data_IF_420539077316
#
_entry.id   IF_420539077316
#
_cell.length_a   1.000
_cell.length_b   1.000
_cell.length_c   1.000
_cell.angle_alpha   90.00
_cell.angle_beta   90.00
_cell.angle_gamma   90.00
#
_symmetry.space_group_name_H-M   'P 1'
#
loop_
_entity.id
_entity.type
_entity.pdbx_description
1 polymer ?
#
# COMPACT_ATOMS: atom_id res chain seq x y z
N UNK A 1 -2.60 -6.81 -16.74
CA UNK A 1 -2.45 -5.56 -15.73
C UNK A 1 -0.82 -4.58 -15.47
N UNK A 2 0.17 -5.00 -16.76
CA UNK A 2 1.46 -4.39 -16.32
C UNK A 2 1.40 -3.60 -17.38
N UNK A 3 0.76 -3.66 -18.57
CA UNK A 3 0.91 -2.49 -19.45
C UNK A 3 -0.41 -1.29 -18.93
N UNK A 4 -1.17 -1.52 -17.83
CA UNK A 4 -2.08 -0.80 -17.08
C UNK A 4 -1.41 0.21 -16.73
N UNK A 5 -0.49 -0.70 -15.29
CA UNK A 5 0.22 0.07 -14.68
C UNK A 5 1.28 1.11 -14.80
N UNK A 6 2.15 0.32 -15.19
CA UNK A 6 3.03 1.14 -16.61
C UNK A 6 2.87 2.71 -16.50
N UNK A 7 1.52 3.21 -17.25
CA UNK A 7 1.24 4.10 -17.76
C UNK A 7 0.69 5.09 -16.98
N UNK A 8 0.54 4.79 -15.45
CA UNK A 8 0.28 5.40 -14.06
C UNK A 8 0.90 6.32 -13.74
N UNK A 9 0.59 7.71 -13.01
CA UNK A 9 1.89 8.50 -12.28
C UNK A 9 1.89 8.21 -11.72
N UNK A 10 0.73 7.24 -10.53
CA UNK A 10 0.85 6.96 -9.22
C UNK A 10 0.00 5.65 -9.03
N UNK A 11 0.62 4.33 -8.11
CA UNK A 11 -0.39 3.28 -7.89
C UNK A 11 -0.08 3.63 -6.19
N UNK A 12 -1.69 3.14 -5.49
CA UNK A 12 -1.40 2.71 -4.12
C UNK A 12 -1.17 1.20 -4.30
N UNK A 13 -0.45 0.94 -2.71
CA UNK A 13 0.12 -0.91 -2.58
C UNK A 13 0.13 -0.95 -1.09
N UNK A 14 -0.39 -2.56 -1.02
CA UNK A 14 -0.61 -2.86 0.36
C UNK A 14 -0.23 -4.34 0.10
N UNK A 15 0.08 -5.17 1.44
CA UNK A 15 0.27 -6.65 1.23
C UNK A 15 -0.63 -7.42 2.53
N UNK A 16 -0.41 -8.41 2.07
CA UNK A 16 -1.15 -9.32 3.61
C UNK A 16 0.20 -10.34 3.72
N UNK A 17 -0.07 -10.56 4.92
CA UNK A 17 1.05 -11.61 5.21
C UNK A 17 0.83 -12.36 6.13
N UNK A 18 1.76 -13.52 6.06
CA UNK A 18 1.42 -15.04 7.07
C UNK A 18 2.79 -14.96 7.76
N UNK A 19 2.78 -15.16 9.22
CA UNK A 19 3.81 -15.41 10.31
C UNK A 19 3.87 -16.98 10.76
N UNK A 20 2.17 -17.07 10.96
CA UNK A 20 2.47 -18.59 12.13
C UNK A 20 2.43 -19.56 12.16
N UNK A 21 2.75 -20.26 10.44
CA UNK A 21 3.15 -20.94 9.79
C UNK A 21 4.40 -21.12 9.12
N UNK A 22 5.06 -20.15 9.34
CA UNK A 22 6.24 -19.92 8.60
C UNK A 22 7.71 -19.01 9.82
N UNK A 23 9.04 -19.87 9.70
CA UNK A 23 9.84 -19.05 10.44
C UNK A 23 10.35 -17.41 9.86
N UNK A 24 10.13 -17.28 8.83
CA UNK A 24 10.43 -16.05 8.51
C UNK A 24 9.20 -15.29 7.99
N UNK A 25 8.04 -15.43 7.89
CA UNK A 25 7.15 -15.34 7.27
C UNK A 25 7.23 -15.43 6.09
N UNK A 26 5.95 -15.35 5.15
CA UNK A 26 6.04 -14.69 3.66
C UNK A 26 4.63 -14.03 3.25
N UNK A 27 4.79 -13.61 2.67
CA UNK A 27 3.41 -12.51 1.59
C UNK A 27 2.75 -13.81 0.89
N UNK A 28 1.39 -13.18 1.04
CA UNK A 28 0.05 -14.08 0.53
C UNK A 28 -0.37 -13.52 -0.39
N UNK A 29 -0.55 -12.06 -0.33
CA UNK A 29 -1.09 -11.24 -1.07
C UNK A 29 -1.09 -9.94 -1.29
N UNK A 30 -0.95 -9.37 -2.65
CA UNK A 30 -0.47 -7.85 -2.95
C UNK A 30 -1.56 -7.24 -3.84
N UNK A 31 -1.99 -6.40 -3.33
CA UNK A 31 -2.83 -5.04 -3.23
C UNK A 31 -2.55 -4.00 -4.33
N UNK A 32 -2.97 -3.58 -5.71
CA UNK A 32 -2.37 -2.67 -6.15
C UNK A 32 -3.61 -1.93 -7.02
N UNK A 33 -3.82 -0.38 -6.29
CA UNK A 33 -4.59 0.26 -7.36
C UNK A 33 -4.26 1.37 -7.62
N UNK A 34 -4.62 1.68 -9.06
CA UNK A 34 -4.48 2.91 -10.15
C UNK A 34 -6.06 3.54 -9.60
N UNK A 35 -5.93 4.59 -10.72
CA UNK A 35 -6.96 5.15 -10.29
C UNK A 35 -8.55 5.17 -11.23
N UNK A 36 -8.55 3.92 -11.88
CA UNK A 36 -9.61 3.53 -12.62
C UNK A 36 -9.81 1.67 -11.94
N UNK A 37 -8.58 1.07 -11.69
CA UNK A 37 -9.18 -0.43 -11.38
C UNK A 37 -8.29 -0.84 -10.09
N UNK A 38 -8.39 -1.69 -9.18
CA UNK A 38 -7.92 -2.53 -8.45
C UNK A 38 -7.76 -4.17 -8.93
N UNK A 39 -6.36 -4.25 -8.51
CA UNK A 39 -5.70 -5.48 -8.64
C UNK A 39 -5.66 -6.32 -7.38
N UNK A 40 -5.84 -7.48 -7.05
CA UNK A 40 -5.36 -8.95 -6.19
C UNK A 40 -4.34 -9.80 -6.94
N UNK A 41 -3.23 -9.54 -6.55
CA UNK A 41 -2.13 -10.25 -7.20
C UNK A 41 -1.48 -11.39 -6.05
N UNK A 42 -2.01 -12.87 -6.46
CA UNK A 42 -1.58 -14.07 -5.79
C UNK A 42 -0.63 -13.71 -6.02
N UNK A 43 0.43 -13.65 -4.72
CA UNK A 43 1.48 -13.33 -4.74
C UNK A 43 2.19 -15.00 -4.15
N UNK A 44 1.59 -15.96 -4.05
CA UNK A 44 1.91 -17.57 -3.71
C UNK A 44 1.84 -18.39 -4.50
N UNK A 45 1.18 -17.84 -5.94
CA UNK A 45 1.65 -18.62 -7.16
C UNK A 45 2.50 -18.07 -7.82
N UNK A 46 2.13 -16.72 -8.10
CA UNK A 46 3.26 -15.60 -8.93
C UNK A 46 4.70 -15.18 -8.27
N UNK A 47 4.74 -15.97 -7.03
CA UNK A 47 5.84 -15.75 -6.14
C UNK A 47 7.23 -15.53 -7.06
N UNK A 48 7.59 -16.54 -7.80
CA UNK A 48 8.82 -16.43 -8.46
C UNK A 48 9.04 -15.50 -10.14
N UNK A 49 8.17 -15.27 -10.65
CA UNK A 49 7.49 -13.94 -12.01
C UNK A 49 7.25 -12.58 -11.56
N UNK A 50 7.34 -12.20 -9.75
CA UNK A 50 6.91 -11.10 -9.62
C UNK A 50 7.89 -9.72 -9.22
N UNK A 51 9.21 -10.45 -9.74
CA UNK A 51 10.34 -9.48 -9.93
C UNK A 51 10.37 -8.72 -11.23
N UNK A 52 9.30 -9.08 -11.88
CA UNK A 52 9.34 -7.80 -13.21
C UNK A 52 8.62 -6.32 -12.50
N UNK A 53 8.06 -6.76 -11.50
CA UNK A 53 7.25 -5.33 -11.27
C UNK A 53 8.29 -4.26 -10.60
N UNK A 54 9.72 -4.44 -10.34
CA UNK A 54 11.33 -3.60 -10.42
C UNK A 54 10.97 -2.37 -11.98
N UNK A 55 10.62 -2.96 -13.20
CA UNK A 55 10.45 -2.02 -14.10
C UNK A 55 9.08 -0.52 -13.61
N UNK A 56 8.47 -1.31 -13.00
CA UNK A 56 7.83 -0.52 -12.27
C UNK A 56 7.76 0.49 -10.86
N UNK A 57 7.75 -0.71 -9.78
CA UNK A 57 8.83 -0.03 -8.97
C UNK A 57 9.49 0.68 -8.26
N UNK A 58 10.32 0.35 -8.83
CA UNK A 58 11.74 1.43 -9.46
C UNK A 58 12.13 2.41 -10.24
N UNK A 59 11.10 2.80 -11.14
CA UNK A 59 10.53 4.09 -11.52
C UNK A 59 10.00 5.06 -11.03
N UNK A 60 11.29 6.53 -11.08
CA UNK A 60 11.22 7.58 -10.54
C UNK A 60 9.77 8.26 -10.67
N UNK A 61 9.41 7.93 -11.73
CA UNK A 61 8.08 8.97 -12.54
C UNK A 61 7.10 8.03 -11.85
N UNK A 62 7.24 7.33 -11.78
CA UNK A 62 5.41 6.77 -10.56
C UNK A 62 6.19 6.69 -9.50
N UNK A 63 4.94 7.61 -8.39
CA UNK A 63 4.62 7.17 -6.84
C UNK A 63 4.16 6.35 -6.52
N UNK A 64 4.51 5.67 -5.40
CA UNK A 64 4.08 4.43 -4.77
C UNK A 64 3.72 4.94 -3.58
N UNK A 65 2.65 4.93 -3.34
CA UNK A 65 1.82 4.87 -2.00
C UNK A 65 1.46 3.66 -1.17
N UNK A 66 2.05 4.29 0.15
CA UNK A 66 1.65 2.79 1.06
C UNK A 66 0.94 3.51 2.15
N UNK A 67 0.39 2.70 3.37
CA UNK A 67 -0.09 3.63 4.30
C UNK A 67 0.76 2.46 5.72
N UNK A 68 1.76 3.26 6.60
CA UNK A 68 2.65 2.52 7.13
C UNK A 68 3.80 1.32 6.83
N UNK A 69 4.31 1.48 5.68
CA UNK A 69 4.99 0.51 4.67
C UNK A 69 5.75 0.13 5.43
N UNK A 70 6.29 0.15 6.77
CA UNK A 70 7.72 -0.39 7.09
C UNK A 70 8.31 -1.95 7.24
N UNK A 71 7.45 -2.63 7.23
CA UNK A 71 6.71 -4.30 7.23
C UNK A 71 7.14 -4.01 5.27
N UNK A 72 6.33 -3.66 4.78
CA UNK A 72 5.91 -4.41 3.59
C UNK A 72 7.36 -4.05 2.61
N UNK A 73 8.12 -2.99 3.14
CA UNK A 73 9.55 -3.08 2.30
C UNK A 73 10.31 -4.20 2.64
N UNK A 74 10.67 -4.55 3.82
CA UNK A 74 10.73 -5.71 4.29
C UNK A 74 10.85 -7.12 3.58
N UNK A 75 9.35 -7.35 3.29
CA UNK A 75 8.63 -8.47 2.93
C UNK A 75 8.84 -8.44 1.26
N UNK A 76 8.63 -7.50 0.50
CA UNK A 76 9.03 -7.04 -0.78
C UNK A 76 10.50 -7.72 -1.13
N UNK A 77 11.57 -7.07 -0.16
CA UNK A 77 12.92 -7.50 -0.48
C UNK A 77 13.24 -9.16 -0.84
N UNK A 78 12.52 -9.41 0.99
CA UNK A 78 12.99 -10.47 1.32
C UNK A 78 11.89 -11.68 0.73
N UNK A 79 10.85 -11.39 -0.01
CA UNK A 79 10.00 -12.88 -0.45
C UNK A 79 9.78 -12.12 -2.14
N UNK A 80 10.77 -11.40 -3.09
CA UNK A 80 10.45 -11.06 -4.37
C UNK A 80 11.75 -10.21 -4.59
N UNK A 81 12.58 -10.15 -4.12
CA UNK A 81 13.30 -8.87 -4.66
C UNK A 81 13.22 -7.54 -5.04
N UNK A 82 11.72 -7.00 -4.52
CA UNK A 82 11.27 -6.03 -5.11
C UNK A 82 11.81 -4.51 -4.01
N UNK A 83 11.29 -3.70 -4.63
CA UNK A 83 12.45 -2.30 -4.21
C UNK A 83 11.42 -1.45 -4.80
N UNK A 84 11.32 -0.29 -3.83
CA UNK A 84 10.83 0.97 -4.43
C UNK A 84 11.70 1.76 -4.16
N UNK A 85 11.18 2.55 -5.20
CA UNK A 85 11.82 4.26 -5.57
C UNK A 85 10.79 5.33 -5.53
N UNK A 86 10.48 6.62 -5.05
CA UNK A 86 9.78 7.19 -5.32
C UNK A 86 8.28 6.65 -4.37
N UNK A 87 8.41 6.66 -3.22
CA UNK A 87 7.35 6.41 -2.14
C UNK A 87 6.81 7.29 -1.17
N UNK A 88 5.52 7.41 -1.42
CA UNK A 88 4.81 8.00 -0.16
C UNK A 88 3.96 7.20 0.40
N UNK A 89 4.28 7.77 2.09
CA UNK A 89 3.67 7.38 2.95
C UNK A 89 2.43 7.59 3.46
N UNK A 90 1.62 7.66 3.64
CA UNK A 90 0.24 8.42 3.86
C UNK A 90 0.20 7.98 5.74
N UNK A 91 0.47 7.04 6.75
CA UNK A 91 0.87 7.39 7.75
C UNK A 91 2.06 8.40 8.41
N UNK A 92 3.10 8.28 7.34
CA UNK A 92 3.84 9.61 7.94
C UNK A 92 3.48 10.69 7.41
N UNK A 93 2.83 11.10 6.75
CA UNK A 93 2.10 12.00 6.50
C UNK A 93 0.96 12.59 7.49
N UNK A 94 0.07 11.73 8.08
CA UNK A 94 -0.65 11.74 9.05
C UNK A 94 0.02 11.91 10.63
N UNK A 95 1.93 12.06 10.72
CA UNK A 95 1.80 12.38 11.39
C UNK A 95 2.18 13.67 11.30
N UNK A 96 2.92 13.80 10.25
CA UNK A 96 3.88 14.76 10.14
C UNK A 96 2.47 16.13 9.93
N UNK A 97 1.32 16.00 9.36
CA UNK A 97 -0.14 16.45 9.74
C UNK A 97 -0.39 17.12 10.88
N UNK A 98 -0.02 15.78 12.43
CA UNK A 98 -0.52 15.76 13.76
C UNK A 98 -1.98 15.28 13.65
N UNK A 99 -2.29 14.51 12.46
CA UNK A 99 -3.49 14.60 12.80
C UNK A 99 -3.96 13.21 14.66
N UNK A 100 -5.05 13.15 14.84
CA UNK A 100 -5.57 12.64 15.95
C UNK A 100 -5.30 11.64 16.21
N UNK A 101 -5.26 10.64 14.87
CA UNK A 101 -4.64 9.15 15.16
C UNK A 101 -4.19 9.12 13.43
N UNK A 102 -3.19 7.82 13.21
CA UNK A 102 -2.44 8.10 11.99
C UNK A 102 -2.97 6.54 11.37
N UNK A 103 -4.01 5.34 11.52
CA UNK A 103 -3.95 4.28 10.97
C UNK A 103 -5.06 4.65 9.73
N UNK A 104 -5.04 3.69 8.89
CA UNK A 104 -5.66 3.64 7.56
C UNK A 104 -7.49 3.78 7.79
N UNK A 105 -7.87 3.22 9.08
CA UNK A 105 -9.23 2.69 9.09
C UNK A 105 -9.50 4.13 9.60
N UNK A 106 -8.74 5.37 10.27
CA UNK A 106 -8.73 6.61 10.97
C UNK A 106 -9.24 7.68 9.79
N UNK A 107 -8.48 7.43 8.62
CA UNK A 107 -8.18 8.38 7.69
C UNK A 107 -9.43 7.94 6.49
N UNK A 108 -9.85 6.82 6.69
CA UNK A 108 -11.09 6.11 5.88
C UNK A 108 -12.46 6.56 6.56
N UNK A 109 -12.05 6.76 8.00
CA UNK A 109 -13.14 7.06 8.41
C UNK A 109 -13.42 9.17 8.56
N UNK A 110 -12.62 9.40 8.32
CA UNK A 110 -11.92 10.80 8.72
C UNK A 110 -12.77 11.33 7.58
N UNK A 111 -12.26 10.94 6.80
CA UNK A 111 -12.67 11.79 5.40
C UNK A 111 -13.84 11.37 3.53
N UNK A 112 -13.83 10.18 4.03
CA UNK A 112 -14.89 9.38 3.41
C UNK A 112 -16.14 8.57 4.80
N UNK A 113 -16.10 8.64 5.70
CA UNK A 113 -17.08 8.24 6.11
C UNK A 113 -17.19 6.32 6.51
N UNK A 114 -16.23 6.43 6.15
CA UNK A 114 -15.96 4.44 5.89
C UNK A 114 -15.51 3.93 7.15
N UNK A 115 -16.55 2.95 7.40
CA UNK A 115 -15.80 1.71 8.89
C UNK A 115 -14.92 1.07 8.43
N UNK A 116 -14.02 1.63 8.47
CA UNK A 116 -12.80 0.01 8.32
C UNK A 116 -13.43 -1.64 9.09
N UNK A 117 -13.29 -2.65 8.04
CA UNK A 117 -13.59 -3.61 8.57
C UNK A 117 -12.39 -4.21 9.27
N UNK A 118 -12.00 -4.19 10.35
CA UNK A 118 -10.78 -4.71 11.08
C UNK A 118 -10.86 -6.38 11.42
N UNK A 119 -11.77 -7.07 10.98
CA UNK A 119 -12.26 -8.64 10.80
C UNK A 119 -11.01 -9.64 10.33
N UNK A 120 -10.22 -9.13 9.49
CA UNK A 120 -9.33 -9.96 8.18
C UNK A 120 -8.11 -9.69 8.34
N UNK A 121 -7.30 -8.51 9.75
CA UNK A 121 -6.04 -7.86 9.55
C UNK A 121 -5.34 -9.52 10.21
N UNK A 122 -5.79 -10.00 10.68
CA UNK A 122 -4.90 -11.58 11.52
C UNK A 122 -5.84 -12.87 10.67
N UNK A 123 -6.45 -13.02 9.68
CA UNK A 123 -6.92 -13.84 9.25
C UNK A 123 -5.59 -14.91 8.20
N UNK A 124 -6.54 -16.08 8.04
CA UNK A 124 -5.01 -16.53 7.16
C UNK A 124 -4.89 -16.79 5.69
N UNK A 125 -4.28 -15.67 4.97
CA UNK A 125 -4.27 -15.14 3.99
C UNK A 125 -3.73 -16.63 2.90
N UNK A 126 -3.47 -17.53 3.36
CA UNK A 126 -3.03 -18.23 2.49
C UNK A 126 -4.14 -19.42 2.13
N UNK A 127 -5.57 -19.46 2.45
CA UNK A 127 -6.95 -19.76 1.92
C UNK A 127 -6.91 -19.90 0.61
N UNK A 128 -7.01 -20.64 0.06
CA UNK A 128 -7.60 -20.74 -1.91
C UNK A 128 -8.49 -21.59 -2.38
N UNK A 129 -9.42 -21.77 -2.74
CA UNK A 129 -10.11 -19.68 -3.33
C UNK A 129 -10.44 -19.30 -2.13
N UNK A 130 -9.83 -17.52 -2.49
CA UNK A 130 -9.97 -16.52 -1.63
C UNK A 130 -11.78 -16.35 -1.22
N UNK A 131 -11.95 -15.90 -0.25
CA UNK A 131 -13.57 -15.50 -0.13
C UNK A 131 -14.11 -15.12 -0.35
N UNK A 132 -15.17 -13.93 -0.99
CA UNK A 132 -15.68 -12.78 -1.73
C UNK A 132 -15.01 -11.74 -0.63
N UNK A 133 -15.88 -12.07 0.82
CA UNK A 133 -15.39 -11.18 2.21
C UNK A 133 -13.86 -11.17 2.37
N UNK A 134 -12.95 -11.68 2.13
CA UNK A 134 -11.30 -11.69 2.11
C UNK A 134 -10.99 -10.63 0.86
N UNK A 135 -11.82 -10.78 -0.64
CA UNK A 135 -11.33 -10.02 -1.47
C UNK A 135 -11.83 -8.90 -1.95
N UNK A 136 -12.70 -8.46 -1.12
CA UNK A 136 -13.24 -6.96 -0.87
C UNK A 136 -12.82 -6.51 0.60
N UNK A 137 -12.25 -7.18 1.51
CA UNK A 137 -11.02 -6.18 2.37
C UNK A 137 -10.02 -6.01 1.62
N UNK A 138 -9.22 -6.82 1.18
CA UNK A 138 -8.13 -6.65 0.69
C UNK A 138 -7.98 -5.69 -0.74
N UNK A 139 -9.72 -5.68 -1.51
CA UNK A 139 -9.69 -3.82 -2.02
C UNK A 139 -9.45 -2.75 -1.42
N UNK A 140 -10.36 -2.72 -0.23
CA UNK A 140 -10.71 -1.61 0.43
C UNK A 140 -9.56 -0.88 0.84
N UNK A 141 -8.23 -1.61 1.14
CA UNK A 141 -6.92 -1.14 1.61
C UNK A 141 -6.10 -0.47 0.60
N UNK A 142 -6.44 -0.41 -0.72
CA UNK A 142 -5.89 -0.01 -1.36
C UNK A 142 -6.79 1.06 -2.12
N UNK A 143 -7.90 0.68 -2.30
CA UNK A 143 -8.72 1.10 -3.59
C UNK A 143 -9.15 3.44 -3.08
N UNK A 144 -9.18 3.12 -1.85
CA UNK A 144 -9.19 4.54 -1.59
C UNK A 144 -7.87 5.19 -1.13
N UNK A 145 -6.99 4.51 -1.32
CA UNK A 145 -5.68 4.96 -0.72
C UNK A 145 -4.97 6.28 -1.36
N UNK A 146 -5.32 6.49 -2.87
CA UNK A 146 -4.66 7.32 -4.04
C UNK A 146 -5.73 8.71 -3.54
N UNK A 147 -6.77 8.33 -3.30
CA UNK A 147 -7.40 10.03 -2.53
C UNK A 147 -7.11 10.23 -1.38
N UNK A 148 -6.83 9.37 -0.66
CA UNK A 148 -5.87 10.01 0.69
C UNK A 148 -4.70 10.74 0.17
N UNK A 149 -4.19 10.11 -0.26
CA UNK A 149 -2.35 10.77 -0.83
C UNK A 149 -3.23 11.76 -1.09
N UNK A 150 -4.22 12.21 -2.55
CA UNK A 150 -4.06 13.99 -2.91
C UNK A 150 -4.37 14.87 -1.69
N UNK A 151 -5.31 14.33 -0.71
CA UNK A 151 -5.90 15.01 0.45
C UNK A 151 -4.50 15.69 1.33
N UNK A 152 -4.37 14.47 1.67
CA UNK A 152 -3.10 14.61 2.47
C UNK A 152 -1.82 15.77 2.02
N UNK A 153 -1.14 15.22 0.85
CA UNK A 153 -0.45 16.07 -0.27
C UNK A 153 -0.76 17.57 -0.10
N UNK A 154 -2.11 17.69 -0.22
CA UNK A 154 -2.60 19.22 -0.36
C UNK A 154 -2.51 19.78 0.65
N UNK A 155 -3.03 19.09 1.91
CA UNK A 155 -2.93 19.40 3.37
C UNK A 155 -1.61 20.08 3.72
N UNK A 156 -0.35 19.05 3.39
CA UNK A 156 0.86 19.45 3.34
C UNK A 156 1.40 20.56 2.79
N UNK A 157 1.22 20.93 1.45
CA UNK A 157 1.55 22.05 0.35
C UNK A 157 0.89 23.74 1.73
N UNK A 158 -0.60 22.86 1.61
CA UNK A 158 -1.20 24.25 2.28
C UNK A 158 -0.62 24.53 3.75
N UNK A 159 -0.12 23.54 4.07
CA UNK A 159 0.46 23.96 5.89
C UNK A 159 2.04 24.92 5.71
N UNK A 160 2.92 23.81 5.03
CA UNK A 160 4.01 24.37 4.25
C UNK A 160 5.25 23.27 3.56
N UNK A 161 5.04 23.86 1.87
CA UNK A 161 6.00 22.81 1.20
C UNK A 161 6.74 21.69 1.49
N UNK A 162 7.30 22.52 2.72
CA UNK A 162 9.12 22.09 3.54
C UNK A 162 8.47 20.35 4.16
N UNK A 163 6.92 20.37 4.49
CA UNK A 163 6.11 18.82 5.39
C UNK A 163 6.05 18.46 4.02
N UNK A 164 5.75 18.88 2.97
CA UNK A 164 5.85 17.54 1.66
C UNK A 164 7.24 16.68 1.64
N UNK A 165 7.78 17.82 1.46
CA UNK A 165 9.43 16.92 1.76
C UNK A 165 9.91 16.59 2.64
N UNK A 166 9.57 16.75 3.74
CA UNK A 166 10.04 15.61 5.28
C UNK A 166 9.08 14.63 4.95
N UNK A 167 8.17 14.70 4.45
CA UNK A 167 7.19 13.03 3.92
C UNK A 167 7.59 12.13 3.32
N UNK A 168 8.36 13.20 2.37
CA UNK A 168 8.90 11.88 1.22
C UNK A 168 10.41 11.69 1.77
N UNK A 169 10.80 12.47 2.63
CA UNK A 169 12.33 12.00 2.99
C UNK A 169 11.91 10.45 4.17
N UNK A 170 11.00 11.00 5.01
CA UNK A 170 10.10 9.81 5.49
C UNK A 170 10.11 8.54 5.61
N UNK A 171 9.19 8.45 3.96
CA UNK A 171 8.80 7.75 3.19
C UNK A 171 10.13 6.77 2.77
N UNK A 172 11.55 6.95 3.05
CA UNK A 172 12.53 6.38 2.34
C UNK A 172 13.18 5.55 3.57
N UNK A 173 13.33 6.11 4.86
CA UNK A 173 13.70 5.22 5.40
C UNK A 173 12.76 3.89 6.13
#
# INVERSE_FOLDING_TARGET
MIDHIENQSELAIDLEHHSYRSYQGFTCLMQISSRTEDFLIDTIVLRDELNILNNIFTNPNIVKVFHGADSDIEWLQKDFGLYIVNMFDTHQAARELNLPAFSLAYLLKSYWDIDANKQFQLADWRIRPLPEEYLRYAREDTHYLLYIYDLLRNRLIEKNIQFLKTVYDKSKM
#
